data_IF_524687104988
#
_entry.id   IF_524687104988
#
_cell.length_a   1.000
_cell.length_b   1.000
_cell.length_c   1.000
_cell.angle_alpha   90.00
_cell.angle_beta   90.00
_cell.angle_gamma   90.00
#
_symmetry.space_group_name_H-M   'P 1'
#
loop_
_entity.id
_entity.type
_entity.pdbx_description
1 polymer ?
#
# COMPACT_ATOMS: atom_id res chain seq x y z
N UNK A 1 25.31 61.42 -59.53
CA UNK A 1 24.70 61.90 -58.03
C UNK A 1 24.52 60.51 -57.02
N UNK A 2 25.34 60.76 -55.75
CA UNK A 2 25.39 59.89 -55.00
C UNK A 2 25.84 60.82 -53.64
N UNK A 3 25.11 60.78 -52.65
CA UNK A 3 25.04 61.88 -51.34
C UNK A 3 25.54 60.72 -50.30
N UNK A 4 26.24 61.48 -49.64
CA UNK A 4 26.83 61.01 -48.57
C UNK A 4 25.96 61.08 -47.60
N UNK A 5 25.67 59.87 -46.73
CA UNK A 5 24.66 59.32 -45.43
C UNK A 5 25.77 59.33 -44.29
N UNK A 6 25.38 60.32 -43.04
CA UNK A 6 25.53 60.75 -42.33
C UNK A 6 25.43 59.72 -41.23
N UNK A 7 26.03 59.22 -39.95
CA UNK A 7 25.66 58.54 -38.99
C UNK A 7 25.02 59.21 -37.80
N UNK A 8 24.11 59.05 -37.79
CA UNK A 8 23.23 60.00 -36.10
C UNK A 8 23.69 58.53 -34.94
N UNK A 9 24.26 59.36 -34.16
CA UNK A 9 24.26 58.57 -32.97
C UNK A 9 22.90 58.33 -32.43
N UNK A 10 22.36 57.53 -31.60
CA UNK A 10 21.82 56.93 -30.91
C UNK A 10 22.12 55.97 -29.99
N UNK A 11 22.45 56.35 -28.64
CA UNK A 11 22.55 55.17 -27.75
C UNK A 11 21.12 54.15 -27.04
N UNK A 12 21.31 53.19 -27.20
CA UNK A 12 20.55 51.81 -26.93
C UNK A 12 19.99 51.81 -25.21
N UNK A 13 19.23 53.17 -24.80
CA UNK A 13 18.49 52.49 -23.51
C UNK A 13 17.36 53.13 -22.88
N UNK A 14 16.42 53.35 -23.97
CA UNK A 14 15.59 53.51 -23.94
C UNK A 14 14.14 52.31 -23.97
N UNK A 15 14.14 51.60 -22.69
CA UNK A 15 12.69 50.76 -22.68
C UNK A 15 11.74 51.41 -21.59
N UNK A 16 9.74 51.34 -22.68
CA UNK A 16 9.43 51.86 -21.21
C UNK A 16 9.37 51.32 -20.13
N UNK A 17 8.99 50.95 -19.15
CA UNK A 17 8.56 50.30 -17.95
C UNK A 17 7.91 49.10 -17.77
N UNK A 18 8.08 48.00 -17.75
CA UNK A 18 7.29 47.04 -17.78
C UNK A 18 6.53 47.12 -16.40
N UNK A 19 4.97 47.30 -16.47
CA UNK A 19 4.53 47.39 -15.40
C UNK A 19 3.88 46.09 -15.17
N UNK A 20 4.30 45.08 -13.77
CA UNK A 20 4.62 43.75 -13.32
C UNK A 20 2.85 43.63 -12.58
N UNK A 21 1.76 43.24 -13.31
CA UNK A 21 0.44 43.47 -12.34
C UNK A 21 0.93 41.75 -11.60
N UNK A 22 0.53 41.98 -10.06
CA UNK A 22 0.53 40.54 -9.64
C UNK A 22 -0.28 39.86 -9.76
N UNK A 23 0.26 38.39 -9.53
CA UNK A 23 -0.80 37.38 -9.63
C UNK A 23 -2.29 37.66 -9.22
N UNK A 24 -3.29 37.09 -9.04
CA UNK A 24 -4.47 36.44 -8.97
C UNK A 24 -4.36 35.58 -7.40
N UNK A 25 -4.63 36.28 -6.21
CA UNK A 25 -4.61 35.47 -5.13
C UNK A 25 -5.34 34.36 -4.95
N UNK A 26 -4.86 33.29 -4.90
CA UNK A 26 -5.53 31.58 -4.51
C UNK A 26 -6.68 31.95 -4.05
N UNK A 27 -8.05 31.59 -4.64
CA UNK A 27 -8.88 31.50 -3.91
C UNK A 27 -9.05 30.29 -2.25
N UNK A 28 -8.79 30.73 -0.98
CA UNK A 28 -8.82 30.42 0.25
C UNK A 28 -9.81 29.25 0.25
N UNK A 29 -9.66 27.85 0.04
CA UNK A 29 -10.30 26.78 0.51
C UNK A 29 -11.19 27.24 2.58
N UNK A 30 -11.80 27.62 2.81
CA UNK A 30 -12.51 27.17 3.61
C UNK A 30 -13.42 25.82 3.80
N UNK A 31 -12.80 25.07 4.90
CA UNK A 31 -13.15 24.24 4.70
C UNK A 31 -14.12 24.44 5.88
N UNK A 32 -15.31 24.49 5.42
CA UNK A 32 -16.31 24.35 6.29
C UNK A 32 -17.06 23.08 6.87
N UNK A 33 -16.38 22.66 8.32
CA UNK A 33 -16.89 21.49 8.96
C UNK A 33 -18.28 21.66 8.87
N UNK A 34 -18.97 20.82 8.23
CA UNK A 34 -20.46 20.76 8.20
C UNK A 34 -20.84 19.48 9.45
N UNK A 35 -21.07 19.67 10.18
CA UNK A 35 -21.67 19.13 11.66
C UNK A 35 -22.79 18.48 10.67
N UNK A 36 -22.24 17.01 11.02
CA UNK A 36 -23.64 16.11 10.01
C UNK A 36 -24.99 16.18 11.37
N UNK A 37 -25.90 17.16 11.39
CA UNK A 37 -27.36 16.61 11.92
C UNK A 37 -28.26 16.05 11.06
N UNK A 38 -28.01 14.77 10.77
CA UNK A 38 -29.13 14.27 10.37
C UNK A 38 -29.19 12.58 10.72
N UNK A 39 -29.89 12.40 11.59
CA UNK A 39 -29.91 10.87 11.90
C UNK A 39 -30.85 10.20 10.70
N UNK A 40 -30.80 10.24 9.61
CA UNK A 40 -31.39 9.52 8.99
C UNK A 40 -31.62 7.73 9.44
N UNK A 41 -32.25 7.14 9.71
CA UNK A 41 -31.84 5.19 10.08
C UNK A 41 -30.98 4.78 8.56
N UNK A 42 -29.56 5.06 8.51
CA UNK A 42 -28.63 4.54 7.60
C UNK A 42 -29.22 3.35 7.80
N UNK A 43 -29.64 2.57 6.00
CA UNK A 43 -29.29 2.05 5.86
C UNK A 43 -28.42 0.94 6.38
N UNK A 44 -27.57 -0.38 6.37
CA UNK A 44 -26.94 -0.91 6.55
C UNK A 44 -25.68 -0.92 5.39
N UNK A 45 -25.02 0.79 5.40
CA UNK A 45 -24.08 0.29 4.17
C UNK A 45 -22.77 -1.01 4.10
N UNK A 46 -23.47 -1.45 3.58
CA UNK A 46 -22.52 -3.49 3.13
C UNK A 46 -20.90 -2.28 2.62
N UNK A 47 -19.95 -2.75 3.70
CA UNK A 47 -18.63 -2.34 3.82
C UNK A 47 -18.08 -2.99 2.29
N UNK A 48 -17.08 -3.03 1.28
CA UNK A 48 -16.49 -3.61 0.46
C UNK A 48 -15.48 -3.88 0.62
N UNK A 49 -14.86 -5.10 1.05
CA UNK A 49 -13.70 -5.18 1.78
C UNK A 49 -12.63 -5.80 0.90
N UNK A 50 -11.22 -5.18 0.45
CA UNK A 50 -10.41 -6.55 -0.67
C UNK A 50 -9.61 -7.04 0.27
N UNK A 51 -9.26 -8.27 0.11
CA UNK A 51 -8.15 -8.99 0.25
C UNK A 51 -7.80 -9.35 -0.79
N UNK A 52 -6.30 -8.35 -0.79
CA UNK A 52 -5.68 -9.12 -1.73
C UNK A 52 -4.38 -10.28 -1.76
N UNK A 53 -4.38 -11.19 -2.89
CA UNK A 53 -3.87 -12.37 -3.18
C UNK A 53 -2.51 -12.21 -3.72
N UNK A 54 -1.55 -12.69 -3.61
CA UNK A 54 -0.94 -13.22 -5.08
C UNK A 54 -0.55 -14.97 -4.81
N UNK A 55 -1.60 -15.86 -4.55
CA UNK A 55 -1.39 -16.91 -4.57
C UNK A 55 -0.61 -17.79 -3.25
N UNK A 56 0.47 -16.99 -2.59
CA UNK A 56 1.51 -18.25 -1.68
C UNK A 56 0.26 -18.13 -0.49
N UNK A 57 1.26 -18.69 0.90
CA UNK A 57 0.69 -18.97 1.59
C UNK A 57 0.36 -17.94 2.91
N UNK A 58 1.47 -16.55 2.61
CA UNK A 58 1.24 -15.57 3.37
C UNK A 58 -0.18 -14.57 3.50
N UNK A 59 -0.44 -14.91 1.56
CA UNK A 59 -1.87 -14.18 1.62
C UNK A 59 -3.19 -15.44 1.60
N UNK A 60 -2.76 -16.82 1.69
CA UNK A 60 -3.59 -17.82 2.33
C UNK A 60 -4.00 -17.36 3.90
N UNK A 61 -2.91 -16.93 4.56
CA UNK A 61 -2.85 -17.01 5.76
C UNK A 61 -3.52 -15.44 5.99
N UNK A 62 -3.55 -13.99 4.98
CA UNK A 62 -4.13 -13.54 5.21
C UNK A 62 -5.42 -13.33 5.52
N UNK A 63 -6.42 -14.13 4.41
CA UNK A 63 -7.24 -14.82 4.27
C UNK A 63 -8.11 -15.24 5.31
N UNK A 64 -7.38 -16.37 6.16
CA UNK A 64 -7.83 -16.67 7.45
C UNK A 64 -8.08 -16.21 8.49
N UNK A 65 -6.60 -14.75 8.58
CA UNK A 65 -6.64 -13.85 10.11
C UNK A 65 -7.95 -12.79 9.56
N UNK A 66 -8.43 -12.37 8.19
CA UNK A 66 -9.59 -11.24 7.59
C UNK A 66 -11.10 -11.88 8.36
N UNK A 67 -11.25 -13.28 8.44
CA UNK A 67 -12.26 -13.96 9.05
C UNK A 67 -12.62 -13.55 10.36
N UNK A 68 -11.35 -14.06 11.02
CA UNK A 68 -11.09 -14.30 12.48
C UNK A 68 -11.05 -12.98 13.17
N UNK A 69 -10.65 -11.86 12.62
CA UNK A 69 -10.41 -10.56 13.00
C UNK A 69 -10.99 -9.53 12.44
N UNK A 70 -11.04 -9.35 11.43
CA UNK A 70 -10.96 -7.90 10.58
C UNK A 70 -13.00 -7.59 10.20
N UNK A 71 -13.65 -9.25 9.71
CA UNK A 71 -14.72 -8.72 8.92
C UNK A 71 -15.66 -9.44 9.75
N UNK A 72 -17.07 -8.44 9.47
CA UNK A 72 -17.73 -8.26 10.46
C UNK A 72 -19.48 -8.55 9.69
N UNK A 73 -20.19 -8.79 10.48
CA UNK A 73 -21.76 -9.16 9.57
C UNK A 73 -21.83 -8.43 8.59
N UNK A 74 -22.42 -8.87 7.21
CA UNK A 74 -22.75 -7.75 6.71
C UNK A 74 -21.61 -6.97 5.25
N UNK A 75 -20.47 -7.59 6.04
CA UNK A 75 -19.04 -7.00 4.90
C UNK A 75 -19.27 -7.98 3.35
N UNK A 76 -18.99 -7.53 2.51
CA UNK A 76 -18.57 -8.57 1.39
C UNK A 76 -17.18 -8.01 0.92
N UNK A 77 -16.85 -9.15 0.57
CA UNK A 77 -15.46 -9.57 0.18
C UNK A 77 -15.08 -9.72 -1.14
N UNK A 78 -13.97 -8.65 -1.81
CA UNK A 78 -13.52 -8.59 -2.95
C UNK A 78 -12.30 -9.52 -2.87
N UNK A 79 -11.87 -10.71 -2.89
CA UNK A 79 -10.65 -10.89 -3.53
C UNK A 79 -9.67 -10.92 -4.98
N UNK A 80 -9.11 -10.08 -4.21
CA UNK A 80 -8.15 -8.76 -5.39
C UNK A 80 -6.67 -9.63 -5.70
N UNK A 81 -7.01 -10.29 -6.79
CA UNK A 81 -5.76 -10.81 -7.41
C UNK A 81 -4.97 -9.88 -8.49
N UNK A 82 -3.97 -9.14 -8.83
CA UNK A 82 -3.25 -8.91 -9.94
C UNK A 82 -2.26 -10.42 -10.67
N UNK A 83 -2.54 -9.94 -11.94
CA UNK A 83 -1.76 -11.36 -12.70
C UNK A 83 -0.86 -10.73 -13.66
N UNK A 84 0.59 -10.41 -13.23
CA UNK A 84 1.65 -10.01 -14.08
C UNK A 84 1.17 -10.90 -15.80
N UNK A 85 1.02 -9.64 -16.68
CA UNK A 85 1.32 -9.99 -18.22
C UNK A 85 2.58 -9.49 -18.44
N UNK A 86 3.09 -10.27 -20.10
CA UNK A 86 4.43 -9.87 -20.91
C UNK A 86 3.37 -8.85 -21.95
N UNK A 87 2.39 -8.86 -21.91
CA UNK A 87 1.82 -8.16 -22.45
C UNK A 87 1.62 -6.55 -22.76
N UNK A 88 2.94 -5.88 -23.44
CA UNK A 88 2.87 -4.44 -23.45
C UNK A 88 1.58 -3.69 -24.53
N UNK A 89 0.71 -3.16 -23.71
CA UNK A 89 -0.24 -2.51 -24.65
C UNK A 89 0.06 -1.80 -25.25
N UNK A 90 0.24 -1.53 -26.59
CA UNK A 90 1.20 0.15 -27.03
C UNK A 90 2.66 -0.28 -27.50
N UNK A 91 2.97 -1.63 -27.11
CA UNK A 91 4.05 -1.68 -27.80
C UNK A 91 4.79 -2.45 -29.06
N UNK A 92 3.35 -2.90 -29.90
CA UNK A 92 3.06 -3.47 -30.84
C UNK A 92 2.62 -2.85 -32.13
N UNK A 93 3.02 -0.98 -32.07
CA UNK A 93 2.71 -0.51 -33.39
C UNK A 93 4.00 -0.60 -34.26
N UNK A 94 4.68 -1.42 -34.25
CA UNK A 94 5.96 -1.94 -35.26
C UNK A 94 6.33 -3.35 -34.74
N UNK A 95 6.21 -4.20 -34.07
CA UNK A 95 6.31 -5.65 -34.35
C UNK A 95 5.42 -6.78 -34.73
N UNK A 96 5.60 -7.09 -35.59
CA UNK A 96 4.75 -8.29 -36.27
C UNK A 96 4.17 -9.25 -35.11
N UNK A 97 3.15 -8.81 -34.42
CA UNK A 97 2.12 -9.69 -34.24
C UNK A 97 1.63 -9.37 -32.91
N UNK A 98 0.22 -8.66 -33.28
CA UNK A 98 -0.99 -8.94 -32.68
C UNK A 98 -1.58 -8.42 -33.74
N UNK A 99 -2.09 -9.68 -34.78
CA UNK A 99 -3.28 -8.86 -35.58
C UNK A 99 -4.67 -10.34 -35.21
N UNK A 100 -5.69 -9.60 -34.47
CA UNK A 100 -7.09 -10.16 -34.93
C UNK A 100 -7.30 -9.23 -36.12
N UNK A 101 -7.09 -9.63 -37.49
CA UNK A 101 -7.60 -9.40 -38.56
C UNK A 101 -7.56 -10.31 -39.64
N UNK A 102 -8.54 -10.74 -40.25
CA UNK A 102 -8.74 -11.61 -40.98
C UNK A 102 -7.77 -11.71 -42.23
N UNK A 103 -6.66 -12.49 -41.83
CA UNK A 103 -5.64 -12.80 -42.72
C UNK A 103 -4.67 -13.78 -42.35
N UNK A 104 -4.70 -14.69 -43.71
CA UNK A 104 -4.74 -16.05 -43.39
C UNK A 104 -3.19 -16.42 -43.39
N UNK A 105 -2.45 -16.80 -42.22
CA UNK A 105 -0.88 -17.07 -42.20
C UNK A 105 -0.63 -16.96 -42.80
N UNK A 106 0.34 -16.04 -43.45
CA UNK A 106 1.25 -16.67 -44.74
C UNK A 106 2.36 -17.72 -44.59
N UNK A 107 2.46 -18.00 -43.79
CA UNK A 107 3.70 -19.09 -43.17
C UNK A 107 2.72 -20.22 -42.11
N UNK A 108 3.08 -21.89 -41.91
CA UNK A 108 2.74 -22.35 -41.72
C UNK A 108 3.54 -22.31 -39.67
N UNK A 109 4.62 -21.54 -39.94
CA UNK A 109 5.72 -21.44 -38.63
C UNK A 109 5.24 -20.34 -37.63
N UNK A 110 4.16 -19.41 -38.80
CA UNK A 110 4.03 -17.98 -37.54
C UNK A 110 2.20 -18.37 -37.20
N UNK A 111 1.37 -19.40 -37.55
CA UNK A 111 0.05 -20.01 -37.18
C UNK A 111 0.42 -21.02 -35.61
N UNK A 112 1.75 -21.57 -35.68
CA UNK A 112 1.82 -22.82 -34.64
C UNK A 112 2.12 -21.88 -33.22
N UNK A 113 3.23 -20.96 -33.41
CA UNK A 113 3.68 -19.80 -31.88
C UNK A 113 2.30 -19.21 -32.08
N UNK A 114 1.54 -18.43 -32.35
CA UNK A 114 0.12 -17.97 -31.51
C UNK A 114 -0.17 -18.66 -30.99
N UNK A 115 -0.95 -20.22 -31.63
CA UNK A 115 -1.58 -21.38 -31.26
C UNK A 115 -0.64 -21.50 -29.67
N UNK A 116 0.16 -21.70 -29.77
CA UNK A 116 0.92 -22.34 -28.37
C UNK A 116 0.91 -21.30 -27.51
N UNK A 117 1.31 -20.29 -27.74
CA UNK A 117 1.48 -18.90 -26.69
C UNK A 117 -0.19 -18.41 -25.98
N UNK A 118 -0.99 -18.73 -27.12
CA UNK A 118 -2.70 -18.74 -26.18
C UNK A 118 -2.45 -19.38 -25.67
N UNK A 119 -2.66 -21.39 -26.03
CA UNK A 119 -2.49 -22.24 -25.11
C UNK A 119 -1.74 -22.16 -23.66
N UNK A 120 -0.80 -21.80 -23.51
CA UNK A 120 -0.04 -21.32 -22.49
C UNK A 120 -0.90 -20.34 -21.62
N UNK A 121 -1.25 -19.18 -22.27
CA UNK A 121 -1.53 -18.03 -21.65
C UNK A 121 -3.45 -17.97 -20.80
N UNK A 122 -4.02 -19.59 -21.59
CA UNK A 122 -5.28 -20.20 -21.02
C UNK A 122 -5.02 -21.21 -19.96
N UNK A 123 -3.95 -22.06 -20.16
CA UNK A 123 -3.17 -22.86 -19.06
C UNK A 123 -3.15 -22.34 -17.67
N UNK A 124 -2.42 -20.58 -18.01
CA UNK A 124 -2.23 -19.97 -16.49
C UNK A 124 -3.18 -19.69 -16.06
N UNK A 125 -4.05 -18.79 -16.78
CA UNK A 125 -5.03 -18.28 -16.03
C UNK A 125 -5.94 -19.27 -15.56
N UNK A 126 -6.37 -20.95 -16.15
CA UNK A 126 -7.02 -21.71 -15.25
C UNK A 126 -6.46 -21.90 -14.17
N UNK A 127 -4.75 -22.26 -14.26
CA UNK A 127 -4.20 -22.30 -13.07
C UNK A 127 -4.36 -21.04 -12.13
N UNK A 128 -4.87 -20.08 -12.58
CA UNK A 128 -4.56 -18.35 -11.79
C UNK A 128 -6.21 -18.79 -11.02
N UNK A 129 -7.14 -18.87 -11.81
CA UNK A 129 -8.48 -19.27 -11.39
C UNK A 129 -8.87 -20.38 -10.37
N UNK A 130 -8.02 -21.57 -10.28
CA UNK A 130 -8.52 -23.18 -10.07
C UNK A 130 -7.76 -21.96 -8.43
N UNK A 131 -6.68 -21.59 -8.55
CA UNK A 131 -5.32 -21.37 -7.39
C UNK A 131 -6.62 -20.52 -6.52
N UNK A 132 -7.44 -19.08 -7.14
CA UNK A 132 -8.20 -18.55 -6.61
C UNK A 132 -8.90 -18.88 -5.15
N UNK A 133 -9.74 -19.88 -6.63
CA UNK A 133 -11.13 -20.33 -5.93
C UNK A 133 -10.74 -20.98 -4.44
N UNK A 134 -9.32 -22.05 -4.50
CA UNK A 134 -9.04 -22.61 -3.64
C UNK A 134 -8.76 -21.61 -2.37
N UNK A 135 -8.27 -20.17 -2.48
CA UNK A 135 -8.39 -19.56 -1.52
C UNK A 135 -9.23 -19.19 -0.64
N UNK A 136 -10.29 -18.85 -1.62
CA UNK A 136 -12.20 -18.10 -1.30
C UNK A 136 -12.58 -19.53 -0.77
N UNK A 137 -11.79 -20.58 -0.07
CA UNK A 137 -12.54 -21.69 0.62
C UNK A 137 -13.09 -21.47 1.96
N UNK A 138 -11.91 -20.72 2.67
CA UNK A 138 -12.55 -20.40 4.16
C UNK A 138 -13.66 -19.13 4.01
N UNK A 139 -13.84 -18.76 3.26
CA UNK A 139 -14.58 -17.20 3.35
C UNK A 139 -16.41 -17.97 2.48
N UNK A 140 -16.33 -19.74 1.95
CA UNK A 140 -17.11 -19.71 1.82
C UNK A 140 -17.23 -20.92 2.83
N UNK A 141 -16.79 -21.69 3.76
CA UNK A 141 -16.65 -21.81 4.84
C UNK A 141 -17.34 -20.86 6.13
N UNK A 142 -16.92 -19.79 6.09
CA UNK A 142 -17.54 -18.30 7.01
C UNK A 142 -19.03 -17.80 6.87
N UNK A 143 -19.39 -18.16 5.61
CA UNK A 143 -20.53 -18.25 4.85
C UNK A 143 -20.44 -16.42 4.43
N UNK A 144 -18.99 -15.90 4.25
CA UNK A 144 -18.98 -14.37 4.06
C UNK A 144 -18.98 -14.36 2.70
N UNK A 145 -19.85 -13.41 2.01
CA UNK A 145 -20.40 -13.26 0.99
C UNK A 145 -18.95 -12.27 0.13
N UNK A 146 -18.50 -12.72 -0.63
CA UNK A 146 -17.37 -12.42 -1.61
C UNK A 146 -17.29 -12.45 -3.59
N UNK A 147 -16.38 -12.01 -4.00
CA UNK A 147 -16.26 -11.81 -5.54
C UNK A 147 -14.74 -12.45 -5.51
N UNK A 148 -14.45 -13.02 -6.36
CA UNK A 148 -12.78 -13.31 -7.30
C UNK A 148 -13.14 -12.12 -8.11
N UNK A 149 -12.02 -10.87 -8.06
CA UNK A 149 -11.61 -10.10 -8.88
C UNK A 149 -9.98 -10.54 -9.26
N UNK A 150 -9.77 -11.04 -10.44
CA UNK A 150 -8.59 -10.87 -10.87
C UNK A 150 -8.11 -10.13 -12.62
N UNK A 151 -6.93 -9.33 -12.17
CA UNK A 151 -7.11 -8.31 -13.57
C UNK A 151 -5.34 -8.48 -13.86
N UNK A 152 -5.30 -8.49 -15.64
CA UNK A 152 -4.07 -8.55 -15.80
C UNK A 152 -3.15 -6.93 -15.93
N UNK A 153 -2.06 -6.86 -15.31
CA UNK A 153 -1.01 -5.45 -15.42
C UNK A 153 0.50 -6.20 -15.19
N UNK A 154 0.83 -5.28 -15.62
CA UNK A 154 2.76 -5.77 -15.42
C UNK A 154 2.93 -4.41 -14.29
N UNK A 155 2.51 -3.47 -13.78
CA UNK A 155 2.89 -2.72 -12.68
C UNK A 155 1.86 -3.49 -11.79
N UNK A 156 2.07 -4.02 -10.53
CA UNK A 156 1.03 -4.98 -10.17
C UNK A 156 0.87 -3.97 -8.34
N UNK A 157 1.34 -3.42 -7.88
CA UNK A 157 1.54 -2.24 -6.80
C UNK A 157 0.15 -1.39 -7.38
N UNK A 158 0.58 -0.51 -8.71
CA UNK A 158 -0.38 0.37 -8.79
C UNK A 158 -1.75 -0.19 -9.12
N UNK A 159 -1.34 -0.92 -10.34
CA UNK A 159 -2.67 -1.70 -10.39
C UNK A 159 -3.81 -1.89 -9.08
N UNK A 160 -3.12 -2.46 -8.17
CA UNK A 160 -3.59 -2.75 -6.78
C UNK A 160 -4.71 -1.79 -6.33
N UNK A 161 -3.94 -0.35 -6.33
CA UNK A 161 -4.45 1.02 -5.96
C UNK A 161 -5.30 1.16 -6.92
N UNK A 162 -5.11 1.56 -8.02
CA UNK A 162 -6.31 1.59 -8.93
C UNK A 162 -7.55 1.31 -8.89
N UNK A 163 -7.26 -0.37 -8.64
CA UNK A 163 -8.56 -1.37 -8.72
C UNK A 163 -9.24 -1.38 -7.15
N UNK A 164 -8.87 -0.80 -5.81
CA UNK A 164 -9.34 -0.61 -4.30
C UNK A 164 -9.81 0.60 -4.77
N UNK A 165 -9.40 1.58 -5.28
CA UNK A 165 -9.93 3.19 -5.65
C UNK A 165 -11.46 3.32 -7.04
N UNK A 166 -10.99 2.21 -7.74
CA UNK A 166 -11.92 1.72 -8.65
C UNK A 166 -13.65 1.19 -8.43
N UNK A 167 -13.32 -0.19 -7.70
CA UNK A 167 -13.93 -0.58 -7.16
C UNK A 167 -15.14 0.28 -5.82
N UNK A 168 -14.59 1.23 -5.17
CA UNK A 168 -14.86 2.17 -3.64
C UNK A 168 -14.64 0.90 -2.82
N UNK A 169 -13.55 -0.12 -2.45
CA UNK A 169 -13.30 -0.13 -1.30
C UNK A 169 -13.11 -0.02 0.04
N UNK A 170 -13.33 -0.15 1.04
CA UNK A 170 -13.66 0.41 2.52
C UNK A 170 -12.33 0.14 2.71
N UNK A 171 -11.56 -1.04 2.78
CA UNK A 171 -10.30 -1.51 3.54
C UNK A 171 -9.31 -2.37 1.92
N UNK A 172 -7.96 -2.21 2.29
CA UNK A 172 -7.48 -3.62 2.11
C UNK A 172 -6.75 -4.28 3.16
N UNK A 173 -6.80 -5.66 3.18
CA UNK A 173 -5.68 -6.93 4.11
C UNK A 173 -4.98 -7.39 3.07
N UNK A 174 -3.96 -7.54 3.58
CA UNK A 174 -3.00 -8.16 2.65
C UNK A 174 -1.92 -8.87 3.38
N UNK A 175 -1.34 -9.55 2.75
CA UNK A 175 0.06 -10.14 3.78
C UNK A 175 0.99 -9.49 3.46
N UNK A 176 2.22 -9.06 4.53
CA UNK A 176 3.43 -8.31 4.95
C UNK A 176 4.07 -8.80 3.42
N UNK A 177 4.14 -9.74 2.97
CA UNK A 177 5.00 -10.20 1.76
C UNK A 177 4.38 -10.86 1.18
N UNK A 178 5.04 -11.07 -0.23
CA UNK A 178 4.17 -11.92 -1.31
C UNK A 178 5.51 -13.21 -1.71
N UNK A 179 4.91 -14.22 -2.63
CA UNK A 179 5.51 -14.51 -3.66
C UNK A 179 6.70 -14.36 -3.88
N UNK A 180 7.46 -15.56 -3.45
CA UNK A 180 9.35 -15.08 -3.63
C UNK A 180 9.86 -14.16 -2.91
N UNK A 181 9.21 -13.83 -1.75
CA UNK A 181 9.56 -13.04 -0.67
C UNK A 181 10.20 -13.52 1.07
N UNK A 182 10.32 -14.97 0.96
CA UNK A 182 10.45 -15.28 2.14
C UNK A 182 12.18 -15.32 2.37
N UNK A 183 12.75 -14.68 1.74
CA UNK A 183 13.76 -14.84 2.02
C UNK A 183 14.73 -14.26 3.56
N UNK A 184 15.31 -15.52 4.09
CA UNK A 184 15.79 -15.41 5.97
C UNK A 184 15.93 -14.10 6.02
N UNK A 185 16.38 -13.43 5.14
CA UNK A 185 17.57 -12.22 5.77
C UNK A 185 16.59 -10.81 5.55
N UNK A 186 15.31 -10.80 5.32
CA UNK A 186 14.63 -9.97 5.12
C UNK A 186 13.58 -9.52 6.13
N UNK A 187 13.68 -10.14 7.34
CA UNK A 187 13.34 -9.49 8.74
C UNK A 187 12.55 -8.20 9.07
N UNK A 188 11.42 -7.86 9.26
CA UNK A 188 10.99 -6.83 9.32
C UNK A 188 10.33 -5.99 8.81
N UNK A 189 11.05 -6.39 7.49
CA UNK A 189 10.68 -4.95 5.79
C UNK A 189 9.44 -5.47 5.23
N UNK A 190 8.81 -4.51 5.14
CA UNK A 190 7.71 -5.32 4.29
C UNK A 190 7.78 -5.39 3.16
N UNK A 191 6.91 -6.21 1.92
CA UNK A 191 7.27 -6.59 0.66
C UNK A 191 7.07 -5.57 -0.33
N UNK A 192 7.26 -4.88 -1.53
CA UNK A 192 7.19 -3.90 -2.45
C UNK A 192 5.66 -3.26 -2.58
N UNK A 193 4.99 -4.52 -3.27
CA UNK A 193 3.25 -4.24 -3.18
C UNK A 193 3.00 -3.62 -2.03
N UNK A 194 3.29 -4.57 -0.78
CA UNK A 194 2.42 -3.74 0.41
C UNK A 194 2.90 -2.85 1.12
N UNK A 195 4.19 -2.79 0.82
CA UNK A 195 4.83 -1.01 1.33
C UNK A 195 4.41 0.09 0.11
N UNK A 196 4.18 -0.42 -0.95
CA UNK A 196 3.54 0.68 -1.82
C UNK A 196 2.04 1.12 -1.55
N UNK A 197 1.32 -0.07 -1.24
CA UNK A 197 -0.14 -0.02 -0.60
C UNK A 197 -0.16 0.79 0.54
N UNK A 198 0.43 0.73 1.77
CA UNK A 198 0.48 1.50 2.78
C UNK A 198 0.63 2.69 2.13
N UNK A 199 1.52 3.55 1.08
CA UNK A 199 1.38 5.10 0.98
C UNK A 199 0.43 5.30 -0.11
N UNK A 200 -0.17 5.05 -0.59
CA UNK A 200 -0.50 5.23 -1.79
C UNK A 200 -2.43 4.55 -2.12
N UNK A 201 -2.54 3.74 -1.12
CA UNK A 201 -4.11 3.20 -1.24
C UNK A 201 -4.90 4.07 -0.76
N UNK A 202 -6.19 4.53 -1.10
CA UNK A 202 -6.94 5.60 -0.79
C UNK A 202 -7.96 5.54 0.28
N UNK A 203 -7.71 4.08 0.47
CA UNK A 203 -8.25 4.02 1.96
C UNK A 203 -7.52 2.82 3.22
N UNK A 204 -7.73 2.85 4.19
CA UNK A 204 -7.06 1.80 5.58
C UNK A 204 -6.60 0.67 4.39
N UNK A 205 -5.41 0.20 4.65
CA UNK A 205 -4.32 -0.87 4.70
C UNK A 205 -4.12 -1.88 5.85
N UNK A 206 -4.60 -2.65 5.77
CA UNK A 206 -4.24 -4.05 6.98
C UNK A 206 -3.21 -4.89 6.41
N UNK A 207 -2.09 -4.79 7.31
CA UNK A 207 -0.55 -5.78 6.48
C UNK A 207 -0.86 -6.66 7.80
N UNK A 208 -0.96 -8.34 7.52
CA UNK A 208 -1.15 -9.14 8.10
C UNK A 208 0.34 -9.96 8.18
N UNK A 209 0.95 -10.47 9.06
CA UNK A 209 2.10 -11.18 8.95
C UNK A 209 2.17 -12.25 9.32
N UNK A 210 3.16 -12.86 8.19
CA UNK A 210 2.98 -14.47 8.31
C UNK A 210 3.53 -15.32 9.56
N UNK A 211 3.32 -16.04 9.97
CA UNK A 211 3.78 -16.32 11.67
C UNK A 211 5.29 -17.18 11.52
N UNK A 212 5.67 -17.76 9.73
CA UNK A 212 7.05 -18.11 9.79
C UNK A 212 8.26 -17.12 9.37
N UNK A 213 7.58 -15.80 9.34
CA UNK A 213 8.70 -15.01 9.50
C UNK A 213 9.53 -14.56 10.88
N UNK A 214 8.48 -15.34 12.39
CA UNK A 214 9.33 -14.75 13.46
C UNK A 214 9.87 -16.41 13.69
N UNK A 215 10.95 -16.45 13.40
CA UNK A 215 11.53 -17.32 14.28
C UNK A 215 12.64 -16.74 15.34
N UNK A 216 11.28 -15.50 16.44
CA UNK A 216 12.00 -15.25 17.28
C UNK A 216 11.59 -16.88 18.80
N UNK A 217 12.66 -16.61 19.63
CA UNK A 217 12.41 -17.73 20.77
C UNK A 217 11.45 -17.03 21.57
N UNK A 218 10.08 -16.87 21.43
CA UNK A 218 9.08 -16.17 22.65
C UNK A 218 8.05 -17.50 22.37
N UNK A 219 8.57 -18.32 23.72
CA UNK A 219 7.69 -18.99 24.21
C UNK A 219 6.08 -18.57 24.62
N UNK A 220 5.27 -17.88 23.83
CA UNK A 220 3.77 -17.32 24.28
C UNK A 220 3.23 -17.77 23.10
N UNK A 221 2.36 -18.78 23.35
CA UNK A 221 1.54 -19.55 22.69
C UNK A 221 0.27 -18.42 21.77
N UNK A 222 0.14 -18.37 21.31
CA UNK A 222 -1.30 -18.10 20.31
C UNK A 222 -2.23 -18.17 21.07
N UNK A 223 -2.55 -17.71 22.38
CA UNK A 223 -4.15 -17.72 22.91
C UNK A 223 -5.02 -17.25 21.96
N UNK A 224 -5.90 -18.26 21.44
CA UNK A 224 -7.27 -18.32 20.78
C UNK A 224 -7.64 -17.78 21.51
N UNK A 225 -8.03 -17.01 21.70
CA UNK A 225 -9.64 -16.58 22.80
C UNK A 225 -10.66 -17.10 22.25
N UNK A 226 -11.12 -17.99 23.05
CA UNK A 226 -12.23 -18.52 22.24
C UNK A 226 -13.33 -17.96 22.65
N UNK A 227 -13.98 -17.10 22.55
CA UNK A 227 -14.88 -16.14 22.94
C UNK A 227 -16.01 -17.44 22.87
N UNK A 228 -16.40 -17.34 24.42
CA UNK A 228 -17.60 -18.51 24.95
C UNK A 228 -18.19 -17.48 25.34
N UNK A 229 -19.47 -17.42 25.39
CA UNK A 229 -20.52 -16.23 25.77
C UNK A 229 -20.71 -16.56 27.57
N UNK A 230 -20.06 -15.96 28.49
CA UNK A 230 -21.37 -15.87 29.81
C UNK A 230 -20.86 -14.90 30.73
N UNK A 231 -21.64 -14.28 31.13
CA UNK A 231 -22.35 -13.21 32.12
C UNK A 231 -20.82 -12.56 32.68
N UNK A 232 -21.29 -11.41 32.90
CA UNK A 232 -20.99 -10.02 33.63
C UNK A 232 -20.48 -10.37 35.16
N UNK A 233 -19.38 -10.10 35.45
CA UNK A 233 -19.08 -9.70 36.92
C UNK A 233 -17.56 -8.77 36.50
N UNK A 234 -17.98 -7.34 37.19
CA UNK A 234 -17.00 -6.80 37.30
C UNK A 234 -15.94 -6.84 38.09
N UNK A 235 -14.33 -6.82 37.67
CA UNK A 235 -13.19 -7.03 38.67
C UNK A 235 -12.50 -5.95 37.56
N UNK A 236 -12.41 -4.45 38.53
CA UNK A 236 -11.21 -3.85 38.87
C UNK A 236 -9.79 -3.93 38.06
N UNK A 237 -9.24 -2.41 37.13
CA UNK A 237 -8.57 -1.77 36.56
C UNK A 237 -7.15 -2.06 37.33
N UNK A 238 -5.91 -2.91 37.06
CA UNK A 238 -4.63 -2.66 37.93
C UNK A 238 -4.00 -1.33 37.31
N UNK A 239 -3.77 -0.42 38.19
CA UNK A 239 -2.54 0.70 37.14
C UNK A 239 -1.19 0.38 36.90
N UNK A 240 -0.95 0.50 35.74
CA UNK A 240 0.10 0.76 35.30
C UNK A 240 1.09 1.46 35.83
N UNK A 241 2.57 1.08 36.23
CA UNK A 241 3.20 1.43 36.95
C UNK A 241 4.08 2.54 35.82
N UNK A 242 4.57 3.76 36.70
CA UNK A 242 4.45 5.01 36.28
C UNK A 242 6.30 5.13 36.59
N UNK A 243 7.32 5.00 35.16
CA UNK A 243 8.34 5.62 35.73
C UNK A 243 9.15 6.62 35.73
N UNK A 244 9.51 6.82 36.94
CA UNK A 244 10.50 8.53 37.03
C UNK A 244 11.20 8.66 37.20
N UNK A 245 11.65 9.50 36.56
CA UNK A 245 13.16 10.41 35.97
C UNK A 245 13.44 10.61 37.08
N UNK A 246 14.61 10.23 37.57
CA UNK A 246 15.68 10.60 38.68
C UNK A 246 16.54 11.76 37.81
N UNK A 247 16.36 13.19 37.80
CA UNK A 247 17.51 14.44 37.11
C UNK A 247 17.91 14.83 38.78
N UNK A 248 19.08 14.51 38.99
CA UNK A 248 19.64 15.39 40.48
C UNK A 248 20.36 16.00 39.99
N UNK A 249 20.44 17.48 39.64
CA UNK A 249 21.29 18.38 40.20
C UNK A 249 21.04 19.04 40.96
N UNK A 250 22.67 19.11 42.01
CA UNK A 250 23.14 20.27 42.75
C UNK A 250 22.55 20.97 44.18
N UNK A 251 23.15 20.98 45.23
CA UNK A 251 22.83 21.67 46.12
C UNK A 251 24.35 22.33 46.97
N UNK A 252 25.09 22.82 46.28
CA UNK A 252 25.78 23.90 47.70
C UNK A 252 26.07 23.82 48.86
N UNK A 253 27.45 24.14 49.20
CA UNK A 253 27.90 24.79 50.35
C UNK A 253 29.58 24.82 50.79
N UNK A 254 30.22 25.70 50.03
CA UNK A 254 30.92 26.30 51.09
C UNK A 254 32.01 25.34 52.38
N UNK A 255 33.65 26.00 51.65
CA UNK A 255 34.41 26.55 52.68
C UNK A 255 35.53 26.20 53.32
N UNK A 256 36.72 25.75 53.45
CA UNK A 256 37.72 26.73 53.20
C UNK A 256 38.91 26.53 52.99
N UNK A 257 39.86 26.77 52.71
CA UNK A 257 41.37 27.14 53.11
C UNK A 257 42.25 25.66 53.75
N UNK A 258 43.56 25.91 53.28
CA UNK A 258 44.65 26.30 53.05
C UNK A 258 45.67 26.49 52.65
N UNK A 259 46.69 26.86 51.70
CA UNK A 259 48.31 26.81 51.97
C UNK A 259 48.98 25.33 51.05
N UNK A 260 49.94 25.84 50.42
CA UNK A 260 51.25 25.63 50.26
C UNK A 260 51.18 24.38 49.52
N UNK A 261 52.19 24.06 48.33
CA UNK A 261 53.33 24.52 47.70
C UNK A 261 54.16 22.98 47.72
N UNK A 262 54.66 23.03 46.43
CA UNK A 262 56.46 22.66 46.61
C UNK A 262 56.25 21.06 45.94
N UNK A 263 56.65 20.60 44.65
CA UNK A 263 57.25 19.00 44.32
C UNK A 263 58.48 19.06 44.86
N UNK A 264 59.07 17.58 45.16
CA UNK A 264 59.75 17.45 44.39
C UNK A 264 60.03 16.20 43.71
N UNK A 265 60.25 15.92 42.19
CA UNK A 265 61.28 14.62 42.08
C UNK A 265 60.99 13.22 42.38
N UNK A 266 60.56 12.30 41.32
CA UNK A 266 61.77 11.62 40.46
C UNK A 266 61.06 10.99 39.28
#
# INVERSE_FOLDING_TARGET
MNSQQENDHRHPNDLPPVQVKPPPTSPAFSISFSTPTSVSPLTPTHRRIAIAVDLSDESAFAVKWAIENYLRPGDAVILLHVRPTSILYGADWGSNTPTSTVTPPSSPFQAHATSHDQKLEEDFDNLTNSKATGLAQPLVEAHVPFKIHIVKDHDLKERLCLEVERLGLSAVIMGSRGFGASRKNSKGRLGSVSDYCVHHCVCPVVVVRYPGDNNEGRNGGVEVVKKTAAVINEAELHPLPEEENETNEEVISAEKRDSEGTEPGM
#
